data_IF_209282313040
#
_entry.id   IF_209282313040
#
_cell.length_a   1.000
_cell.length_b   1.000
_cell.length_c   1.000
_cell.angle_alpha   90.00
_cell.angle_beta   90.00
_cell.angle_gamma   90.00
#
_symmetry.space_group_name_H-M   'P 1'
#
loop_
_entity.id
_entity.type
_entity.pdbx_description
1 polymer ?
#
# COMPACT_ATOMS: atom_id res chain seq x y z
N UNK A 1 12.49 -19.40 -7.53
CA UNK A 1 13.50 -18.18 -7.82
C UNK A 1 14.98 -18.32 -8.25
N UNK A 2 15.54 -18.25 -9.21
CA UNK A 2 16.67 -18.15 -9.61
C UNK A 2 17.35 -17.30 -8.89
N UNK A 3 18.94 -17.73 -8.70
CA UNK A 3 19.57 -17.66 -7.89
C UNK A 3 19.98 -15.53 -8.43
N UNK A 4 19.85 -15.63 -10.08
CA UNK A 4 20.17 -14.44 -10.30
C UNK A 4 19.28 -13.24 -9.91
N UNK A 5 18.30 -13.86 -9.64
CA UNK A 5 16.75 -12.58 -9.82
C UNK A 5 16.74 -12.62 -8.10
N UNK A 6 17.20 -13.20 -7.06
CA UNK A 6 16.97 -13.24 -6.07
C UNK A 6 18.12 -11.84 -5.63
N UNK A 7 19.36 -12.16 -6.28
CA UNK A 7 20.82 -11.39 -5.40
C UNK A 7 20.81 -9.92 -6.32
N UNK A 8 19.29 -9.91 -7.54
CA UNK A 8 19.34 -8.27 -7.96
C UNK A 8 18.78 -7.67 -7.49
N UNK A 9 17.44 -8.63 -6.52
CA UNK A 9 16.25 -8.21 -4.89
C UNK A 9 17.01 -7.69 -4.21
N UNK A 10 17.96 -8.59 -3.58
CA UNK A 10 18.88 -8.62 -2.13
C UNK A 10 19.36 -6.72 -2.07
N UNK A 11 19.86 -6.36 -3.57
CA UNK A 11 21.13 -5.12 -3.39
C UNK A 11 19.51 -3.87 -3.46
N UNK A 12 18.23 -4.10 -3.65
CA UNK A 12 17.09 -3.27 -3.64
C UNK A 12 17.29 -2.61 -1.92
N UNK A 13 16.78 -1.39 -1.83
CA UNK A 13 16.73 -0.89 -0.15
C UNK A 13 15.04 -1.56 0.24
N UNK A 14 15.06 -1.65 0.96
CA UNK A 14 13.38 -2.06 1.80
C UNK A 14 13.82 -2.10 3.58
N UNK A 15 12.83 -1.21 3.66
CA UNK A 15 12.41 -1.52 5.01
C UNK A 15 11.35 -2.24 5.49
N UNK A 16 11.88 -3.56 6.13
CA UNK A 16 10.75 -4.57 6.91
C UNK A 16 9.70 -3.92 7.39
N UNK A 17 8.20 -4.28 6.47
CA UNK A 17 6.56 -3.92 6.88
C UNK A 17 6.14 -5.07 6.95
N UNK A 18 6.32 -5.74 6.23
CA UNK A 18 5.61 -7.85 6.23
C UNK A 18 5.87 -8.98 7.12
N UNK A 19 5.24 -9.20 7.61
CA UNK A 19 5.49 -10.38 8.18
C UNK A 19 5.47 -11.65 7.23
N UNK A 20 6.71 -12.30 7.12
CA UNK A 20 7.14 -13.04 6.22
C UNK A 20 8.18 -14.34 6.50
N UNK A 21 8.09 -15.25 6.54
CA UNK A 21 7.32 -16.04 4.59
C UNK A 21 5.51 -16.02 5.17
N UNK A 22 4.61 -15.55 4.56
CA UNK A 22 3.57 -15.85 4.94
C UNK A 22 3.01 -16.97 4.03
N UNK A 23 1.97 -18.33 4.99
CA UNK A 23 2.16 -19.55 4.43
C UNK A 23 1.35 -20.27 3.19
N UNK A 24 1.45 -21.13 2.73
CA UNK A 24 0.80 -21.75 1.23
C UNK A 24 0.27 -23.03 2.31
N UNK A 25 -1.21 -22.21 2.18
CA UNK A 25 -2.56 -23.66 2.62
C UNK A 25 -2.93 -24.10 1.89
N UNK A 26 -3.00 -25.73 2.14
CA UNK A 26 -4.03 -26.35 1.06
C UNK A 26 -5.68 -26.29 1.01
N UNK A 27 -6.26 -26.10 0.24
CA UNK A 27 -8.04 -26.27 0.34
C UNK A 27 -8.32 -27.39 -0.08
N UNK A 28 -8.18 -28.40 0.76
CA UNK A 28 -8.94 -30.20 0.49
C UNK A 28 -10.54 -30.00 0.13
N UNK A 29 -11.41 -29.39 0.83
CA UNK A 29 -12.53 -29.16 0.48
C UNK A 29 -13.01 -28.35 -1.07
N UNK A 30 -12.37 -27.36 -1.56
CA UNK A 30 -12.28 -26.97 -2.53
C UNK A 30 -11.59 -27.70 -3.37
N UNK A 31 -11.09 -28.41 -3.32
CA UNK A 31 -10.05 -29.07 -4.39
C UNK A 31 -11.19 -30.37 -4.73
N UNK A 32 -12.12 -30.67 -3.74
CA UNK A 32 -12.41 -32.11 -4.29
C UNK A 32 -14.10 -31.42 -4.46
N UNK A 33 -14.63 -30.43 -4.25
CA UNK A 33 -15.93 -29.73 -4.64
C UNK A 33 -15.41 -29.41 -6.15
N UNK A 34 -14.39 -29.21 -6.85
CA UNK A 34 -13.59 -29.32 -7.97
C UNK A 34 -13.69 -30.04 -9.25
N UNK A 35 -13.62 -31.42 -8.50
CA UNK A 35 -12.87 -32.83 -9.11
C UNK A 35 -12.02 -32.48 -9.47
N UNK A 36 -10.63 -31.33 -9.44
CA UNK A 36 -10.16 -30.83 -10.08
C UNK A 36 -8.31 -31.30 -9.06
N UNK A 37 -7.45 -30.86 -9.57
CA UNK A 37 -5.96 -30.71 -9.16
C UNK A 37 -6.29 -30.26 -7.94
N UNK A 38 -4.80 -30.39 -6.87
CA UNK A 38 -5.28 -29.94 -6.06
C UNK A 38 -4.93 -28.05 -5.72
N UNK A 39 -5.36 -27.77 -5.21
CA UNK A 39 -5.81 -26.46 -4.65
C UNK A 39 -5.35 -26.37 -3.66
N UNK A 40 -4.32 -24.63 -3.57
CA UNK A 40 -3.84 -24.08 -2.92
C UNK A 40 -3.72 -22.74 -2.90
N UNK A 41 -3.68 -21.84 -1.59
CA UNK A 41 -3.77 -20.40 -1.71
C UNK A 41 -2.44 -19.66 -0.73
N UNK A 42 -1.82 -18.98 -1.65
CA UNK A 42 -0.89 -17.83 -0.77
C UNK A 42 -1.22 -16.86 -0.18
N UNK A 43 -1.25 -17.36 1.51
CA UNK A 43 -2.45 -16.25 2.72
C UNK A 43 -1.01 -15.33 2.34
N UNK A 44 -1.30 -14.27 1.38
CA UNK A 44 -0.54 -12.65 1.64
C UNK A 44 -1.36 -11.97 2.08
N UNK A 45 -3.02 -12.43 2.75
CA UNK A 45 -3.45 -11.50 3.30
C UNK A 45 -2.83 -11.38 5.02
N UNK A 46 -1.61 -12.45 5.29
CA UNK A 46 -1.51 -12.60 6.44
C UNK A 46 -0.15 -11.52 6.45
N UNK A 47 0.05 -10.50 6.05
CA UNK A 47 1.29 -9.75 6.09
C UNK A 47 1.45 -9.07 6.98
N UNK A 48 0.50 -8.83 7.73
CA UNK A 48 0.31 -8.05 9.09
C UNK A 48 -0.15 -6.49 8.98
N UNK A 49 0.46 -5.59 8.05
CA UNK A 49 0.41 -4.11 7.58
C UNK A 49 -1.14 -3.92 7.88
N UNK A 50 -1.44 -2.96 8.99
CA UNK A 50 -2.65 -2.80 9.07
C UNK A 50 -3.70 -3.92 8.69
N UNK A 51 -3.93 -4.91 8.71
CA UNK A 51 -4.85 -5.61 8.11
C UNK A 51 -4.69 -6.80 7.09
N UNK A 52 -3.28 -6.32 6.60
CA UNK A 52 -2.38 -7.15 5.28
C UNK A 52 -2.86 -6.92 4.04
N UNK A 53 -2.27 -7.59 3.23
CA UNK A 53 -2.66 -7.78 1.81
C UNK A 53 -0.99 -7.30 0.85
N UNK A 54 -1.46 -7.87 -0.42
CA UNK A 54 0.01 -7.89 -1.09
C UNK A 54 0.28 -6.62 -1.27
N UNK A 55 0.02 -5.48 -1.45
CA UNK A 55 0.35 -3.82 -0.72
C UNK A 55 1.48 -4.05 -0.72
N UNK A 56 1.44 -4.02 1.14
CA UNK A 56 2.61 -4.57 1.82
C UNK A 56 4.29 -4.67 1.21
N UNK A 57 4.26 -6.34 0.22
CA UNK A 57 5.60 -6.57 -0.13
C UNK A 57 6.10 -5.33 -1.11
N UNK A 58 4.73 -4.96 -1.94
CA UNK A 58 5.28 -3.67 -2.70
C UNK A 58 6.17 -2.16 -1.79
N UNK A 59 5.45 -1.63 -1.12
CA UNK A 59 5.48 -0.72 -0.10
C UNK A 59 6.60 -0.98 0.36
N UNK A 60 7.24 -1.79 1.02
CA UNK A 60 8.90 -2.45 1.95
C UNK A 60 10.27 -1.80 0.57
N UNK A 61 9.96 -1.84 -0.61
CA UNK A 61 10.23 -1.14 -1.35
C UNK A 61 10.33 0.55 -1.85
N UNK A 62 9.11 0.73 -2.00
CA UNK A 62 8.80 1.93 -2.34
C UNK A 62 8.83 2.99 -1.02
N UNK A 63 8.59 2.74 -0.03
CA UNK A 63 9.17 3.74 0.94
C UNK A 63 10.62 3.57 1.45
N UNK A 64 10.75 2.30 1.46
CA UNK A 64 12.78 2.65 1.91
C UNK A 64 13.28 3.74 0.58
N UNK A 65 13.14 3.60 -0.83
CA UNK A 65 13.68 4.33 -1.68
C UNK A 65 12.95 5.74 -1.76
N UNK A 66 12.07 5.83 -0.72
CA UNK A 66 11.56 7.43 -0.07
C UNK A 66 12.68 7.97 0.45
N UNK A 67 12.71 7.67 1.49
CA UNK A 67 13.62 7.70 3.23
C UNK A 67 14.86 7.48 1.94
N UNK A 68 15.43 6.64 1.33
CA UNK A 68 16.68 7.08 0.62
C UNK A 68 16.69 8.25 -0.06
N UNK A 69 15.75 8.57 -0.52
CA UNK A 69 15.76 9.88 -1.21
C UNK A 69 15.76 11.13 -0.70
N UNK A 70 15.52 11.05 0.98
CA UNK A 70 15.18 12.23 1.49
C UNK A 70 13.66 12.91 1.56
N UNK A 71 12.54 11.91 1.26
CA UNK A 71 11.41 12.23 1.50
C UNK A 71 11.10 12.54 2.38
N UNK A 72 9.74 13.29 3.04
CA UNK A 72 9.32 13.35 3.73
C UNK A 72 7.58 13.06 3.68
N UNK A 73 6.55 12.96 2.49
CA UNK A 73 5.41 12.78 2.11
C UNK A 73 5.42 12.01 0.81
N UNK A 74 4.66 11.04 1.08
CA UNK A 74 4.42 10.26 0.69
C UNK A 74 2.45 10.78 -0.12
N UNK A 75 2.40 10.66 -1.75
CA UNK A 75 1.22 10.46 -2.11
C UNK A 75 0.45 9.55 -2.82
N UNK A 76 -0.44 8.84 -2.65
CA UNK A 76 -1.20 8.36 -3.80
C UNK A 76 -2.80 8.12 -3.42
N UNK A 77 -3.18 7.24 -4.73
CA UNK A 77 -4.36 7.89 -4.99
C UNK A 77 -5.33 5.66 -4.70
N UNK A 78 -6.64 6.39 -4.39
CA UNK A 78 -7.10 5.34 -4.89
C UNK A 78 -9.03 5.95 -4.92
N UNK A 79 -9.77 4.45 -4.07
CA UNK A 79 -11.38 4.90 -3.53
C UNK A 79 -11.10 4.90 -2.62
N UNK A 80 -12.45 5.08 -1.45
CA UNK A 80 -12.33 5.39 -0.26
C UNK A 80 -12.34 3.72 0.81
N UNK A 81 -13.09 2.83 -0.12
CA UNK A 81 -12.02 1.52 0.28
C UNK A 81 -11.11 0.91 -0.37
N UNK A 82 -10.05 2.02 -0.92
CA UNK A 82 -8.36 1.20 -1.40
C UNK A 82 -7.87 0.49 0.14
N UNK A 83 -7.88 -0.89 -0.39
CA UNK A 83 -6.67 -1.67 0.74
C UNK A 83 -5.20 -0.81 0.40
N UNK A 84 -4.85 -0.41 -0.84
CA UNK A 84 -3.73 0.37 -1.23
C UNK A 84 -3.68 1.45 -0.21
N UNK A 85 -4.64 2.05 0.23
CA UNK A 85 -4.28 3.64 0.49
C UNK A 85 -4.48 3.79 1.65
N UNK A 86 -5.12 2.37 2.82
CA UNK A 86 -4.59 1.94 3.87
C UNK A 86 -3.58 1.33 4.28
N UNK A 87 -2.84 0.41 3.03
CA UNK A 87 -1.49 -0.13 3.67
C UNK A 87 -0.80 1.34 3.35
N UNK A 88 -0.54 2.30 2.46
CA UNK A 88 0.38 3.24 2.50
C UNK A 88 0.29 4.28 3.87
N UNK A 89 -0.61 4.43 4.32
CA UNK A 89 -0.76 5.37 5.30
C UNK A 89 -0.29 4.60 6.14
N UNK A 90 -0.12 3.29 6.62
CA UNK A 90 0.25 2.54 7.75
C UNK A 90 1.76 2.87 7.51
N UNK A 91 2.11 2.35 6.36
CA UNK A 91 3.72 2.13 5.96
C UNK A 91 4.28 3.04 5.87
N UNK A 92 3.67 4.67 5.67
CA UNK A 92 3.74 6.03 6.26
C UNK A 92 4.32 6.66 7.65
N UNK A 93 3.32 6.13 8.39
CA UNK A 93 3.25 6.49 9.62
C UNK A 93 4.44 5.46 10.37
N UNK A 94 4.65 4.41 9.83
CA UNK A 94 5.19 3.89 10.65
C UNK A 94 6.87 4.10 10.36
N UNK A 95 7.35 4.64 8.77
CA UNK A 95 8.05 5.22 8.37
C UNK A 95 8.52 7.02 8.84
N UNK A 96 7.42 7.48 9.32
CA UNK A 96 7.91 8.77 9.80
C UNK A 96 7.65 9.52 9.02
N UNK A 97 6.24 9.24 7.83
CA UNK A 97 6.47 10.31 6.54
C UNK A 97 4.83 10.28 6.31
N UNK A 98 4.75 12.11 6.37
CA UNK A 98 3.38 12.89 6.06
C UNK A 98 2.67 11.63 4.94
N UNK A 99 1.46 11.42 4.73
CA UNK A 99 0.83 10.77 4.09
C UNK A 99 -0.70 11.57 3.57
N UNK A 100 -0.70 11.43 2.06
CA UNK A 100 -1.57 12.55 1.59
C UNK A 100 -2.25 11.27 0.76
N UNK A 101 -4.09 11.37 0.74
CA UNK A 101 -4.36 10.25 -0.14
C UNK A 101 -5.59 10.88 -1.18
N UNK A 102 -5.32 11.14 -2.40
CA UNK A 102 -6.48 11.01 -3.24
C UNK A 102 -7.40 10.34 -3.83
N UNK A 103 -8.57 10.45 -3.31
CA UNK A 103 -9.83 9.73 -3.26
C UNK A 103 -11.20 10.01 -4.31
N UNK A 104 -11.17 8.93 -5.08
CA UNK A 104 -11.78 9.08 -6.16
C UNK A 104 -13.42 9.05 -5.58
N UNK A 105 -14.44 10.21 -5.70
CA UNK A 105 -15.92 9.97 -5.77
C UNK A 105 -16.29 11.17 -4.71
N UNK A 106 -17.18 10.93 -3.94
CA UNK A 106 -17.76 11.77 -2.78
C UNK A 106 -17.31 11.65 -1.54
N UNK A 107 -17.18 12.55 -1.02
CA UNK A 107 -16.90 12.17 0.57
C UNK A 107 -17.93 11.09 1.12
N UNK A 108 -17.71 10.29 2.29
CA UNK A 108 -17.84 8.90 2.67
C UNK A 108 -17.58 9.08 4.07
N UNK A 109 -19.08 7.82 4.79
CA UNK A 109 -18.95 8.06 6.22
C UNK A 109 -17.16 7.21 6.61
N UNK A 110 -16.52 7.45 7.62
CA UNK A 110 -15.30 6.94 7.72
C UNK A 110 -15.44 5.69 8.32
N UNK A 111 -15.89 4.71 7.75
CA UNK A 111 -15.80 3.23 8.17
C UNK A 111 -14.75 2.15 6.66
N UNK A 112 -14.59 1.23 7.71
CA UNK A 112 -13.68 0.10 7.31
C UNK A 112 -12.17 0.80 6.76
N UNK A 113 -12.00 0.74 5.63
CA UNK A 113 -10.25 1.65 5.21
C UNK A 113 -10.07 2.84 5.39
N UNK A 114 -11.24 3.60 5.29
CA UNK A 114 -10.98 5.41 5.37
C UNK A 114 -11.30 5.25 6.48
N UNK A 115 -12.33 4.95 7.47
CA UNK A 115 -11.69 5.15 9.23
C UNK A 115 -10.08 4.77 9.44
N UNK A 116 -9.16 3.61 9.02
CA UNK A 116 -8.54 3.28 9.03
C UNK A 116 -7.17 4.16 8.84
N UNK A 117 -7.39 4.62 7.41
CA UNK A 117 -6.61 5.89 7.12
C UNK A 117 -6.41 7.68 7.54
N UNK A 118 -7.76 7.35 8.14
CA UNK A 118 -8.02 8.86 9.23
C UNK A 118 -6.86 8.64 10.49
N UNK A 119 -7.55 7.01 11.09
CA UNK A 119 -6.50 6.85 12.65
C UNK A 119 -5.05 6.19 12.18
N UNK A 120 -4.95 6.56 11.21
CA UNK A 120 -3.63 6.25 10.49
C UNK A 120 -2.72 7.77 10.60
N UNK A 121 -3.57 9.07 10.60
CA UNK A 121 -2.83 10.15 10.76
C UNK A 121 -2.99 10.71 8.91
N UNK A 122 -3.60 9.57 8.00
CA UNK A 122 -3.15 10.28 6.30
C UNK A 122 -4.64 11.70 6.22
N UNK A 123 -4.14 12.34 5.46
CA UNK A 123 -4.28 13.43 5.03
C UNK A 123 -5.45 13.47 3.37
N UNK A 124 -6.64 13.46 3.58
CA UNK A 124 -7.61 12.74 2.38
C UNK A 124 -8.30 14.08 1.66
N UNK A 125 -7.92 14.00 0.16
CA UNK A 125 -8.30 14.85 -0.62
C UNK A 125 -9.07 14.17 -1.84
N UNK A 126 -10.26 14.82 -1.55
CA UNK A 126 -11.13 14.11 -2.14
C UNK A 126 -10.94 14.70 -4.16
N UNK A 127 -11.79 13.85 -5.14
CA UNK A 127 -11.94 14.40 -6.35
C UNK A 127 -13.01 13.85 -7.38
N UNK A 128 -13.60 14.18 -7.97
CA UNK A 128 -14.23 13.30 -8.77
C UNK A 128 -13.39 12.37 -9.41
N UNK A 129 -14.30 11.09 -10.03
CA UNK A 129 -13.83 10.46 -11.03
C UNK A 129 -13.73 11.02 -12.69
N UNK A 130 -12.53 11.01 -13.27
CA UNK A 130 -11.77 10.14 -13.42
C UNK A 130 -10.30 10.82 -13.01
N UNK A 131 -10.73 11.90 -12.45
CA UNK A 131 -9.70 13.04 -12.15
C UNK A 131 -8.31 13.06 -11.40
N UNK A 132 -8.32 11.41 -11.07
CA UNK A 132 -7.42 11.10 -9.75
C UNK A 132 -5.86 11.36 -9.82
N UNK A 133 -5.65 11.12 -11.26
CA UNK A 133 -3.72 11.25 -11.42
C UNK A 133 -3.82 12.59 -11.62
N UNK A 134 -4.63 13.46 -12.20
CA UNK A 134 -4.67 14.95 -12.46
C UNK A 134 -4.34 15.50 -11.03
N UNK A 135 -5.27 15.55 -10.21
CA UNK A 135 -5.64 15.62 -8.60
C UNK A 135 -4.29 15.33 -7.93
N UNK A 136 -3.77 14.48 -8.05
CA UNK A 136 -2.16 13.88 -7.48
C UNK A 136 -1.52 14.69 -7.89
N UNK A 137 -1.12 14.76 -9.17
CA UNK A 137 0.21 16.28 -9.70
C UNK A 137 -0.05 17.71 -9.19
N UNK A 138 -1.26 17.86 -9.37
CA UNK A 138 -1.16 19.46 -8.43
C UNK A 138 -0.91 19.18 -7.58
N UNK A 139 -1.60 18.14 -6.14
CA UNK A 139 -1.26 18.35 -4.75
C UNK A 139 0.55 18.22 -5.01
N UNK A 140 0.78 17.47 -5.42
CA UNK A 140 2.51 17.34 -5.42
C UNK A 140 3.01 18.58 -5.99
N UNK A 141 2.51 19.70 -6.99
CA UNK A 141 3.02 20.80 -6.82
C UNK A 141 2.58 21.52 -6.02
N UNK A 142 1.23 21.49 -5.46
CA UNK A 142 1.08 22.38 -4.39
C UNK A 142 2.18 21.78 -2.76
N UNK A 143 2.63 20.58 -2.24
CA UNK A 143 3.13 20.52 -1.46
C UNK A 143 4.62 20.70 -1.82
N UNK A 144 5.17 21.21 -2.74
CA UNK A 144 6.29 21.13 -3.20
C UNK A 144 6.43 22.66 -2.88
N UNK A 145 5.39 23.73 -3.58
CA UNK A 145 5.51 25.16 -3.18
C UNK A 145 5.11 25.25 -2.05
N UNK A 146 5.01 24.55 -0.90
CA UNK A 146 5.27 24.68 0.81
C UNK A 146 6.12 24.04 1.31
N UNK A 147 7.02 23.62 1.01
CA UNK A 147 8.45 23.03 1.44
C UNK A 147 8.48 21.66 1.24
N UNK A 148 7.49 20.95 0.94
CA UNK A 148 7.61 19.74 0.97
C UNK A 148 8.12 18.56 -0.21
N UNK A 149 8.90 17.82 0.71
CA UNK A 149 9.64 16.87 -0.50
C UNK A 149 8.82 15.08 -1.12
N UNK A 150 8.03 15.40 -1.89
CA UNK A 150 6.76 14.19 -2.30
C UNK A 150 7.46 13.23 -2.69
N UNK A 151 7.00 11.86 -2.48
CA UNK A 151 6.98 10.99 -3.96
C UNK A 151 5.38 10.32 -3.82
#
# INVERSE_FOLDING_TARGET
MSADARQMLDKLPRLPLAQLPTPLAPLPHMSESYGGPPLWIKRDDLTGLATGGNKTRKLEFLIADALQRGRDTVITAGGPQSNHCRQTAAAAAIAGLECHLVLGGDPAPPVGNLLLDELLGATVHWTPKPNRNARMAQLADELAAAGDETV
#
